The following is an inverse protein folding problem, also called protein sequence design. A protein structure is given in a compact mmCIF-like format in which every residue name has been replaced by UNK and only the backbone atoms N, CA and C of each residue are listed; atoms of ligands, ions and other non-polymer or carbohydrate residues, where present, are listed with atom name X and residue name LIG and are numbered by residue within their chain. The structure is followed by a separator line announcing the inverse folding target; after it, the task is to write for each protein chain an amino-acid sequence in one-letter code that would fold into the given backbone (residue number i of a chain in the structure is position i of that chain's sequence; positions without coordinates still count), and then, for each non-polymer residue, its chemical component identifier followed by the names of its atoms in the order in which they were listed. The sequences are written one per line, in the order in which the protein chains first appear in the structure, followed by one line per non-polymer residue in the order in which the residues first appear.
data_IF_152189398378
#
_entry.id   IF_152189398378
#
_cell.length_a   1.000
_cell.length_b   1.000
_cell.length_c   1.000
_cell.angle_alpha   90.00
_cell.angle_beta   90.00
_cell.angle_gamma   90.00
#
_symmetry.space_group_name_H-M   'P 1'
#
loop_
_entity.id
_entity.type
_entity.pdbx_description
1 polymer ?
#
# COMPACT_ATOMS: atom_id res chain seq x y z
N UNK A 1 34.01 -11.36 -15.10
CA UNK A 1 34.72 -10.06 -14.53
C UNK A 1 33.56 -8.84 -14.69
N UNK A 2 34.05 -8.53 -16.06
CA UNK A 2 33.85 -7.21 -16.64
C UNK A 2 32.22 -7.11 -16.99
N UNK A 3 31.42 -8.34 -17.12
CA UNK A 3 29.89 -8.36 -17.42
C UNK A 3 29.29 -7.93 -16.16
N UNK A 4 29.81 -8.04 -14.68
CA UNK A 4 29.38 -7.93 -13.37
C UNK A 4 29.74 -6.69 -13.56
N UNK A 5 30.61 -5.98 -13.52
CA UNK A 5 30.93 -5.02 -13.30
C UNK A 5 30.18 -3.65 -14.49
N UNK A 6 29.64 -4.42 -15.90
CA UNK A 6 28.49 -3.28 -16.47
C UNK A 6 27.13 -3.10 -15.82
N UNK A 7 26.90 -4.65 -15.48
CA UNK A 7 25.33 -4.84 -15.15
C UNK A 7 25.22 -3.77 -13.92
N UNK A 8 26.65 -3.61 -12.83
CA UNK A 8 26.26 -3.25 -11.23
C UNK A 8 26.09 -1.88 -11.84
N UNK A 9 26.83 -1.11 -12.67
CA UNK A 9 26.96 0.24 -13.23
C UNK A 9 25.43 1.06 -13.99
N UNK A 10 25.15 -0.32 -14.82
CA UNK A 10 24.02 -0.21 -15.15
C UNK A 10 22.68 0.34 -14.35
N UNK A 11 22.75 -0.39 -13.18
CA UNK A 11 22.08 -0.73 -11.99
C UNK A 11 21.90 0.73 -11.19
N UNK A 12 22.88 1.05 -11.12
CA UNK A 12 23.77 2.60 -10.70
C UNK A 12 22.76 3.92 -11.29
N UNK A 13 22.85 3.54 -12.77
CA UNK A 13 22.31 5.22 -12.92
C UNK A 13 20.70 4.74 -13.24
N UNK A 14 20.48 3.57 -13.30
CA UNK A 14 18.65 3.54 -12.92
C UNK A 14 19.02 3.93 -11.84
N UNK A 15 19.46 3.56 -10.69
CA UNK A 15 19.05 3.53 -8.87
C UNK A 15 18.75 5.18 -8.77
N UNK A 16 19.97 6.10 -9.53
CA UNK A 16 20.53 7.29 -9.78
C UNK A 16 19.35 7.96 -10.17
N UNK A 17 19.11 7.69 -11.22
CA UNK A 17 17.84 8.58 -12.14
C UNK A 17 16.34 8.22 -11.09
N UNK A 18 15.90 6.81 -10.88
CA UNK A 18 14.86 6.82 -10.09
C UNK A 18 15.08 8.07 -8.69
N UNK A 19 16.36 7.42 -8.22
CA UNK A 19 16.83 8.40 -6.80
C UNK A 19 16.16 9.95 -7.02
N UNK A 20 16.81 10.51 -8.10
CA UNK A 20 16.70 11.90 -8.31
C UNK A 20 15.47 12.06 -9.00
N UNK A 21 14.79 11.92 -9.49
CA UNK A 21 13.10 11.60 -9.87
C UNK A 21 12.33 11.52 -8.32
N UNK A 22 12.53 10.79 -7.21
CA UNK A 22 11.93 10.86 -6.08
C UNK A 22 12.44 11.63 -5.37
N UNK A 23 13.46 12.21 -5.03
CA UNK A 23 13.91 13.69 -4.34
C UNK A 23 13.65 14.39 -5.13
N UNK A 24 13.26 14.72 -6.45
CA UNK A 24 12.64 16.29 -7.01
C UNK A 24 11.27 15.74 -6.59
N UNK A 25 10.68 14.64 -6.59
CA UNK A 25 9.22 14.66 -5.93
C UNK A 25 8.54 15.01 -4.96
N UNK A 26 10.17 14.81 -3.75
CA UNK A 26 9.89 14.68 -2.19
C UNK A 26 10.54 16.15 -2.12
N UNK A 27 10.98 16.68 -2.62
CA UNK A 27 11.61 18.12 -2.91
C UNK A 27 10.62 19.62 -3.31
N UNK A 28 9.71 18.77 -4.15
CA UNK A 28 8.66 19.88 -4.39
C UNK A 28 7.52 19.67 -3.63
N UNK A 29 7.51 21.01 -2.38
CA UNK A 29 6.43 20.67 -1.87
C UNK A 29 5.35 20.63 -2.31
N UNK A 30 4.99 21.19 -3.49
CA UNK A 30 3.83 21.27 -4.13
C UNK A 30 3.50 20.21 -4.92
N UNK A 31 4.45 19.10 -5.07
CA UNK A 31 4.14 17.92 -5.83
C UNK A 31 2.89 16.73 -5.29
N UNK A 32 1.66 16.84 -5.48
CA UNK A 32 1.08 15.98 -5.18
C UNK A 32 1.83 14.09 -5.11
N UNK A 33 1.52 13.56 -3.51
CA UNK A 33 2.07 12.20 -3.56
C UNK A 33 1.84 11.63 -4.62
N UNK A 34 0.45 11.62 -5.24
CA UNK A 34 -0.51 10.52 -6.46
C UNK A 34 0.78 10.64 -7.43
N UNK A 35 1.80 11.20 -7.58
CA UNK A 35 2.69 11.03 -8.70
C UNK A 35 3.47 10.09 -8.17
N UNK A 36 3.74 9.41 -7.47
CA UNK A 36 4.06 8.09 -6.63
C UNK A 36 3.31 7.24 -6.46
N UNK A 37 1.90 7.39 -6.73
CA UNK A 37 1.32 6.08 -5.82
C UNK A 37 0.39 6.64 -4.42
N UNK A 38 0.95 7.36 -4.05
CA UNK A 38 0.23 7.53 -2.66
C UNK A 38 -1.01 8.14 -2.80
N UNK A 39 -1.46 8.48 -1.56
CA UNK A 39 -2.58 9.14 -1.13
C UNK A 39 -2.47 10.84 -1.08
N UNK A 40 -3.47 11.49 -1.59
CA UNK A 40 -3.59 12.79 -1.41
C UNK A 40 -3.43 13.06 0.33
N UNK A 41 -3.48 14.69 0.68
CA UNK A 41 -3.17 14.42 2.00
C UNK A 41 -4.40 14.38 2.50
N UNK A 42 -5.66 14.70 2.32
CA UNK A 42 -7.22 14.47 2.28
C UNK A 42 -7.03 12.84 3.01
N UNK A 43 -7.21 11.97 1.94
CA UNK A 43 -7.11 10.49 2.10
C UNK A 43 -5.62 10.19 3.19
N UNK A 44 -4.53 10.48 2.78
CA UNK A 44 -3.82 10.25 4.07
C UNK A 44 -4.36 10.04 5.58
N UNK A 45 -4.69 11.75 5.68
CA UNK A 45 -5.16 11.73 7.17
C UNK A 45 -6.40 10.87 7.30
N UNK A 46 -7.54 10.65 6.60
CA UNK A 46 -8.55 9.55 7.22
C UNK A 46 -7.92 7.71 7.26
N UNK A 47 -6.74 7.76 6.48
CA UNK A 47 -6.40 6.45 6.39
C UNK A 47 -5.82 6.59 7.74
N UNK A 48 -4.80 7.29 8.07
CA UNK A 48 -4.57 7.57 9.66
C UNK A 48 -4.85 7.80 10.65
N UNK A 49 -6.13 8.24 10.86
CA UNK A 49 -7.17 8.64 11.36
C UNK A 49 -7.99 7.09 12.10
N UNK A 50 -8.03 6.18 10.80
CA UNK A 50 -8.89 5.11 10.80
C UNK A 50 -7.99 4.22 11.75
N UNK A 51 -6.49 3.95 11.32
CA UNK A 51 -5.53 3.07 11.94
C UNK A 51 -5.45 3.63 13.37
N UNK A 52 -5.92 4.77 13.91
CA UNK A 52 -5.62 5.13 15.31
C UNK A 52 -6.74 5.23 16.19
N UNK A 53 -8.25 4.55 15.99
CA UNK A 53 -9.12 4.76 16.63
C UNK A 53 -9.43 4.51 18.27
N UNK A 54 -8.25 3.26 17.99
CA UNK A 54 -8.14 2.33 19.47
C UNK A 54 -6.50 2.32 19.17
N UNK A 55 -5.66 1.91 20.26
CA UNK A 55 -4.33 1.66 20.55
C UNK A 55 -4.01 0.00 20.87
N UNK A 56 -2.78 0.42 19.74
CA UNK A 56 -1.69 -1.49 20.37
C UNK A 56 -2.60 -2.18 18.60
N UNK A 57 -2.93 -1.17 17.77
CA UNK A 57 -3.75 -2.10 16.43
C UNK A 57 -2.36 -3.13 15.56
N UNK A 58 -2.41 -3.63 14.90
CA UNK A 58 -1.84 -4.22 14.12
C UNK A 58 -2.59 -3.73 12.51
N UNK A 59 -1.73 -2.84 11.91
CA UNK A 59 -2.52 -2.87 10.43
C UNK A 59 -1.39 -3.28 9.45
N UNK A 60 -1.99 -3.80 8.52
CA UNK A 60 -2.22 -4.23 7.21
C UNK A 60 -1.99 -3.49 5.91
N UNK A 61 -1.17 -3.07 5.32
CA UNK A 61 -1.17 -2.67 4.09
C UNK A 61 -0.61 -3.58 2.90
N UNK A 62 -1.55 -3.56 1.99
CA UNK A 62 -1.58 -4.58 0.96
C UNK A 62 -1.26 -3.59 -0.08
N UNK A 63 -0.24 -3.80 -1.06
CA UNK A 63 0.34 -2.87 -1.80
C UNK A 63 1.05 -1.71 -1.74
N UNK A 64 2.20 -1.79 -1.19
CA UNK A 64 2.88 -0.87 -0.50
C UNK A 64 3.81 0.52 -1.47
N UNK A 65 3.95 -0.18 -2.53
CA UNK A 65 4.69 0.27 -3.68
C UNK A 65 6.12 0.76 -2.97
N UNK A 66 6.26 2.19 -3.09
CA UNK A 66 7.56 2.79 -1.90
C UNK A 66 7.74 2.96 -0.69
N UNK A 67 6.19 2.33 -0.12
CA UNK A 67 6.19 2.30 1.68
C UNK A 67 5.67 3.38 2.16
N UNK A 68 5.18 5.09 1.37
CA UNK A 68 5.12 5.86 1.52
C UNK A 68 3.84 5.75 3.06
N UNK A 69 2.57 5.44 2.16
CA UNK A 69 1.54 5.05 3.29
C UNK A 69 2.02 4.01 4.50
N UNK A 70 2.71 3.29 4.35
CA UNK A 70 3.37 2.20 5.72
C UNK A 70 3.90 3.10 6.63
N UNK A 71 4.78 3.88 6.16
CA UNK A 71 5.57 4.96 7.10
C UNK A 71 4.78 5.91 7.60
N UNK A 72 3.89 6.66 6.92
CA UNK A 72 2.89 7.58 7.74
C UNK A 72 2.18 6.73 8.74
N UNK A 73 1.27 5.86 8.43
CA UNK A 73 0.67 4.60 8.98
C UNK A 73 1.37 4.50 10.91
N UNK A 74 2.75 4.22 10.26
CA UNK A 74 3.82 3.53 11.44
C UNK A 74 4.19 4.84 12.49
N UNK A 75 4.26 5.80 11.67
CA UNK A 75 4.58 6.93 12.60
C UNK A 75 3.12 7.02 13.71
N UNK A 76 1.67 7.31 13.03
CA UNK A 76 0.46 7.13 13.96
C UNK A 76 0.25 6.47 15.03
N UNK A 77 0.58 4.90 14.54
CA UNK A 77 -0.05 4.03 15.22
C UNK A 77 0.49 3.54 16.20
N UNK A 78 0.75 4.75 17.29
CA UNK A 78 1.42 4.51 18.60
C UNK A 78 1.14 3.01 19.51
N UNK A 79 2.61 1.79 20.02
CA UNK A 79 2.40 1.07 19.92
C UNK A 79 1.97 -0.21 19.19
N UNK A 80 1.29 0.21 18.04
CA UNK A 80 0.70 -0.99 17.21
C UNK A 80 1.90 -1.36 16.95
N UNK A 81 1.79 -1.92 15.27
CA UNK A 81 2.58 -2.73 14.51
C UNK A 81 1.47 -2.57 12.86
N UNK A 82 2.69 -2.26 12.28
CA UNK A 82 2.48 -1.74 10.52
C UNK A 82 3.37 -2.75 9.55
N UNK A 83 2.39 -3.89 9.06
CA UNK A 83 3.02 -4.83 8.22
C UNK A 83 2.90 -4.42 6.80
N UNK A 84 3.85 -4.28 5.63
CA UNK A 84 3.42 -4.30 4.92
C UNK A 84 3.82 -4.89 3.64
N UNK A 85 2.57 -5.21 2.60
CA UNK A 85 2.78 -6.39 1.92
C UNK A 85 2.86 -5.82 0.51
N UNK A 86 4.32 -6.30 -0.40
CA UNK A 86 4.42 -5.79 -1.84
C UNK A 86 5.42 -7.36 -2.43
N UNK A 87 4.56 -7.36 -3.88
CA UNK A 87 5.65 -8.42 -4.38
C UNK A 87 6.54 -7.92 -5.28
N UNK A 88 6.45 -6.55 -5.36
CA UNK A 88 7.27 -5.80 -6.15
C UNK A 88 7.18 -5.80 -7.82
N UNK A 89 6.03 -6.84 -8.15
CA UNK A 89 5.89 -6.80 -9.68
C UNK A 89 5.18 -5.69 -10.38
N UNK A 90 4.48 -4.90 -9.84
CA UNK A 90 4.44 -3.74 -10.45
C UNK A 90 5.35 -2.58 -10.51
N UNK A 91 5.67 -2.23 -11.52
CA UNK A 91 6.65 -1.15 -11.93
C UNK A 91 6.70 -0.13 -12.89
N UNK A 92 5.69 1.11 -12.42
CA UNK A 92 5.61 2.10 -12.88
C UNK A 92 6.72 3.16 -13.48
N UNK A 93 7.84 2.71 -13.20
CA UNK A 93 8.58 3.90 -13.35
C UNK A 93 9.95 2.90 -13.82
N UNK A 94 9.47 1.36 -14.15
CA UNK A 94 10.88 0.59 -15.30
C UNK A 94 11.99 -0.03 -14.38
N UNK A 95 11.59 0.07 -12.70
CA UNK A 95 12.98 -0.45 -12.06
C UNK A 95 12.85 -1.96 -12.27
N UNK A 96 13.88 -2.34 -11.75
CA UNK A 96 13.64 -3.99 -11.56
C UNK A 96 13.23 -4.40 -9.81
N UNK A 97 12.51 -5.35 -9.93
CA UNK A 97 11.76 -5.28 -8.41
C UNK A 97 12.84 -5.62 -7.43
N UNK A 98 13.65 -6.27 -7.24
CA UNK A 98 14.94 -6.20 -6.73
C UNK A 98 15.45 -4.61 -6.22
N UNK A 99 15.51 -3.79 -7.05
CA UNK A 99 15.79 -2.27 -6.97
C UNK A 99 14.41 -1.29 -6.38
N UNK A 100 13.68 -1.54 -6.72
CA UNK A 100 12.30 -0.87 -5.66
C UNK A 100 12.33 -1.42 -4.80
N UNK A 101 12.11 -2.78 -4.40
CA UNK A 101 12.24 -3.21 -2.93
C UNK A 101 13.33 -2.30 -2.06
N UNK A 102 14.41 -2.46 -2.86
CA UNK A 102 15.79 -1.82 -2.10
C UNK A 102 15.18 -0.15 -1.95
N UNK A 103 14.74 -0.39 -2.45
CA UNK A 103 14.15 1.75 -2.30
C UNK A 103 13.03 1.79 -1.16
N UNK A 104 11.84 1.19 -1.35
CA UNK A 104 11.26 0.83 -0.42
C UNK A 104 11.72 0.53 1.30
N UNK A 105 12.40 -0.34 1.07
CA UNK A 105 13.45 -1.02 2.71
C UNK A 105 13.77 0.61 2.90
N UNK A 106 14.49 0.99 2.14
CA UNK A 106 15.07 2.29 2.47
C UNK A 106 14.35 3.54 3.06
N UNK A 107 13.35 4.08 2.47
CA UNK A 107 12.06 4.60 2.80
C UNK A 107 11.97 4.15 4.40
N UNK A 108 11.50 3.17 4.43
CA UNK A 108 10.80 2.52 5.38
C UNK A 108 11.71 2.63 6.88
N UNK A 109 12.98 2.99 6.25
CA UNK A 109 14.41 2.76 7.36
C UNK A 109 13.80 3.79 8.78
N UNK A 110 14.20 3.09 9.94
CA UNK A 110 14.12 4.21 11.20
C UNK A 110 12.29 3.82 11.69
N UNK A 111 11.71 3.56 11.06
CA UNK A 111 10.68 2.95 10.93
C UNK A 111 9.94 1.51 12.00
N UNK A 112 9.22 1.36 12.30
CA UNK A 112 8.87 0.01 13.04
C UNK A 112 7.72 -0.95 11.89
N UNK A 113 7.96 -0.66 10.58
CA UNK A 113 7.49 -0.97 9.67
C UNK A 113 8.17 -2.68 9.70
N UNK A 114 7.51 -3.75 9.25
CA UNK A 114 7.62 -5.06 8.80
C UNK A 114 7.37 -5.39 7.18
N UNK A 115 8.06 -4.84 6.27
CA UNK A 115 8.12 -5.09 4.83
C UNK A 115 8.34 -6.99 4.24
N UNK A 116 6.80 -7.23 3.95
CA UNK A 116 6.79 -8.66 3.27
C UNK A 116 6.85 -9.11 1.95
N UNK A 117 7.90 -9.33 1.44
CA UNK A 117 7.75 -9.54 -0.30
C UNK A 117 6.95 -10.31 -0.58
N UNK A 118 6.02 -10.38 -0.93
CA UNK A 118 5.21 -11.59 -1.15
C UNK A 118 3.92 -10.67 -1.90
N UNK A 119 3.13 -11.95 -2.44
CA UNK A 119 1.31 -11.54 -2.80
C UNK A 119 0.50 -11.68 -1.75
N UNK A 120 -0.43 -10.70 -2.05
CA UNK A 120 -1.60 -10.83 -1.35
C UNK A 120 -1.97 -12.10 -0.89
N UNK A 121 -1.85 -13.12 -2.16
CA UNK A 121 -2.62 -14.23 -2.00
C UNK A 121 -1.85 -14.87 -0.74
N UNK A 122 -0.94 -15.22 -1.34
CA UNK A 122 0.42 -15.88 -0.29
C UNK A 122 0.02 -15.80 0.99
N UNK A 123 0.19 -14.22 1.31
CA UNK A 123 0.09 -13.69 2.48
C UNK A 123 -1.07 -14.03 3.31
N UNK A 124 -2.13 -13.73 2.73
CA UNK A 124 -3.15 -14.67 3.12
C UNK A 124 -3.54 -15.91 3.68
N UNK A 125 -3.07 -16.53 2.58
CA UNK A 125 -2.86 -18.09 3.40
C UNK A 125 -2.08 -18.43 4.10
N UNK A 126 -1.42 -17.62 4.72
CA UNK A 126 0.17 -18.04 5.86
C UNK A 126 -0.58 -16.99 7.12
N UNK A 127 -1.06 -15.68 6.98
CA UNK A 127 -1.01 -14.82 7.94
C UNK A 127 -1.88 -15.82 9.06
N UNK A 128 -0.94 -15.33 10.61
CA UNK A 128 -0.96 -15.94 11.69
C UNK A 128 -1.42 -14.49 12.18
N UNK A 129 -2.20 -14.60 13.90
CA UNK A 129 -2.47 -13.65 14.50
C UNK A 129 -3.34 -12.34 14.10
N UNK A 130 -3.84 -11.90 14.90
CA UNK A 130 -5.18 -10.86 14.85
C UNK A 130 -4.26 -9.37 13.89
N UNK A 131 -4.79 -9.22 13.64
CA UNK A 131 -5.33 -8.01 12.43
C UNK A 131 -6.39 -6.97 12.74
N UNK A 132 -6.14 -6.19 12.89
CA UNK A 132 -7.21 -5.07 13.42
C UNK A 132 -8.01 -4.01 12.12
N UNK A 133 -6.82 -3.23 11.70
CA UNK A 133 -7.04 -3.17 10.37
C UNK A 133 -6.46 -3.43 8.91
N UNK A 134 -7.06 -3.30 7.64
CA UNK A 134 -6.51 -3.84 6.22
C UNK A 134 -6.91 -2.48 5.93
N UNK A 135 -5.70 -2.37 4.48
CA UNK A 135 -6.18 -1.26 3.99
C UNK A 135 -5.53 -2.07 2.41
N UNK A 136 -6.21 -1.77 1.35
CA UNK A 136 -6.16 -2.98 0.14
C UNK A 136 -5.75 -1.84 -0.58
N UNK A 137 -4.79 -1.73 -1.47
CA UNK A 137 -4.39 -1.30 -2.59
C UNK A 137 -3.27 -1.48 -3.83
N UNK A 138 -3.28 -2.86 -3.91
CA UNK A 138 -2.45 -3.56 -4.69
C UNK A 138 -3.37 -3.87 -5.83
N UNK A 139 -3.65 -4.53 -5.84
CA UNK A 139 -4.72 -5.38 -7.15
C UNK A 139 -6.14 -4.11 -8.00
N UNK A 140 -5.90 -4.05 -8.93
CA UNK A 140 -7.55 -3.52 -9.15
C UNK A 140 -8.59 -3.86 -9.68
N UNK A 141 -8.25 -5.15 -9.89
CA UNK A 141 -8.80 -6.43 -10.55
C UNK A 141 -10.25 -6.89 -9.83
N UNK A 142 -11.28 -7.00 -10.24
CA UNK A 142 -12.31 -7.18 -9.63
C UNK A 142 -12.51 -8.54 -9.17
N UNK A 143 -11.94 -9.49 -9.64
CA UNK A 143 -11.35 -10.73 -8.89
C UNK A 143 -10.58 -11.13 -7.64
N UNK A 144 -9.47 -10.15 -7.38
CA UNK A 144 -8.35 -10.14 -6.35
C UNK A 144 -9.03 -9.33 -5.47
N UNK A 145 -9.30 -8.08 -5.63
CA UNK A 145 -10.31 -7.20 -4.62
C UNK A 145 -11.23 -7.97 -3.85
N UNK A 146 -12.05 -8.81 -4.50
CA UNK A 146 -13.55 -9.31 -3.98
C UNK A 146 -13.22 -10.54 -3.37
N UNK A 147 -12.06 -11.71 -3.84
CA UNK A 147 -11.44 -12.20 -2.80
C UNK A 147 -10.05 -11.39 -1.49
N UNK A 148 -9.86 -10.48 -1.49
CA UNK A 148 -9.31 -9.78 -0.46
C UNK A 148 -10.23 -8.83 0.58
N UNK A 149 -11.65 -8.82 0.37
CA UNK A 149 -12.39 -8.32 0.63
C UNK A 149 -13.52 -9.30 1.73
N UNK A 150 -13.89 -10.63 0.86
CA UNK A 150 -14.32 -11.67 1.41
C UNK A 150 -13.71 -11.90 2.61
N UNK A 151 -12.21 -12.19 2.24
CA UNK A 151 -11.07 -12.77 3.40
C UNK A 151 -11.26 -12.03 4.12
N UNK A 152 -11.11 -10.62 4.44
CA UNK A 152 -10.87 -9.90 5.29
C UNK A 152 -12.17 -9.52 6.55
N UNK A 153 -13.92 -10.14 5.53
CA UNK A 153 -14.58 -10.32 6.10
C UNK A 153 -14.67 -11.48 6.93
N UNK A 154 -14.33 -12.62 6.56
CA UNK A 154 -14.33 -13.99 6.83
C UNK A 154 -13.24 -13.94 8.56
N UNK A 155 -12.37 -13.10 7.99
CA UNK A 155 -11.29 -12.78 9.36
C UNK A 155 -11.57 -12.34 10.35
N UNK A 156 -12.94 -11.49 10.12
CA UNK A 156 -13.14 -10.61 11.24
C UNK A 156 -12.49 -9.76 11.41
N UNK A 157 -11.61 -8.90 10.63
CA UNK A 157 -10.99 -7.22 10.51
C UNK A 157 -11.90 -6.40 11.57
N UNK A 158 -11.16 -5.78 11.90
CA UNK A 158 -12.48 -4.81 12.41
C UNK A 158 -12.41 -3.38 11.57
N UNK A 159 -11.39 -3.06 10.76
CA UNK A 159 -11.29 -1.75 9.77
C UNK A 159 -11.11 -2.36 9.22
N UNK A 160 -12.07 -2.51 7.71
CA UNK A 160 -11.64 -2.84 6.36
C UNK A 160 -11.63 -1.84 5.65
N UNK A 161 -10.48 -1.77 4.80
CA UNK A 161 -10.63 -0.15 4.02
C UNK A 161 -9.83 -0.27 2.72
N UNK A 162 -9.34 0.28 2.20
CA UNK A 162 -8.86 0.33 0.52
C UNK A 162 -8.78 1.87 -0.02
N UNK A 163 -7.99 1.78 -1.22
CA UNK A 163 -7.96 2.64 -1.98
C UNK A 163 -9.00 2.32 -3.44
N UNK A 164 -8.85 3.71 -4.17
CA UNK A 164 -9.61 3.58 -5.75
C UNK A 164 -11.18 3.10 -5.88
N UNK A 165 -11.83 3.36 -4.87
CA UNK A 165 -12.97 3.32 -4.94
C UNK A 165 -13.71 4.48 -5.60
N UNK A 166 -14.92 4.37 -6.47
CA UNK A 166 -15.34 5.37 -7.45
C UNK A 166 -14.26 5.70 -8.94
N UNK A 167 -12.89 5.24 -9.14
CA UNK A 167 -12.13 5.24 -9.65
C UNK A 167 -12.81 5.46 -11.16
N UNK A 168 -12.53 6.58 -12.15
CA UNK A 168 -13.04 6.35 -13.36
C UNK A 168 -12.85 5.15 -14.12
N UNK A 169 -11.50 4.99 -14.19
CA UNK A 169 -10.57 3.96 -15.33
C UNK A 169 -11.81 2.99 -15.16
N UNK A 170 -12.26 2.18 -16.51
CA UNK A 170 -12.97 1.06 -16.56
C UNK A 170 -12.55 0.12 -16.44
N UNK A 171 -11.33 -0.32 -15.99
CA UNK A 171 -10.83 -1.72 -15.90
C UNK A 171 -10.34 -1.90 -13.96
N UNK A 172 -10.95 -0.70 -13.44
CA UNK A 172 -10.40 -1.47 -12.37
C UNK A 172 -12.22 -1.69 -11.91
N UNK A 173 -11.63 -2.49 -10.90
CA UNK A 173 -12.99 -3.51 -10.58
C UNK A 173 -13.37 -3.11 -8.92
N UNK A 174 -12.52 -2.29 -8.27
CA UNK A 174 -12.61 -1.88 -7.00
C UNK A 174 -14.24 -1.79 -6.46
N UNK A 175 -14.31 -0.72 -6.91
CA UNK A 175 -16.43 -0.25 -6.59
C UNK A 175 -16.85 -1.72 -6.41
N UNK A 176 -16.65 -1.88 -7.20
CA UNK A 176 -17.67 -3.33 -7.93
C UNK A 176 -17.84 -4.43 -6.68
N UNK A 177 -16.41 -4.24 -6.76
CA UNK A 177 -16.25 -5.57 -5.77
C UNK A 177 -16.44 -5.33 -4.43
N UNK A 178 -15.83 -4.02 -3.91
CA UNK A 178 -16.57 -3.63 -2.35
C UNK A 178 -18.06 -3.35 -2.07
N UNK A 179 -18.62 -2.91 -2.80
CA UNK A 179 -20.42 -2.50 -3.37
C UNK A 179 -20.89 -4.01 -3.13
N UNK A 180 -20.18 -5.02 -4.00
CA UNK A 180 -20.79 -6.53 -3.90
C UNK A 180 -20.47 -7.36 -2.62
N UNK A 181 -19.48 -7.27 -2.13
CA UNK A 181 -19.25 -7.87 -0.37
C UNK A 181 -19.77 -6.86 0.50
N UNK A 182 -20.20 -5.73 0.54
CA UNK A 182 -20.29 -5.25 2.00
C UNK A 182 -21.84 -4.15 2.05
N UNK A 183 -21.99 -4.13 0.46
CA UNK A 183 -23.12 -3.84 0.03
C UNK A 183 -22.80 -1.88 0.42
N UNK A 184 -23.48 -1.02 -0.64
CA UNK A 184 -22.96 0.46 -0.94
C UNK A 184 -22.79 0.96 -0.10
N UNK A 185 -24.37 0.96 0.37
CA UNK A 185 -24.63 1.93 2.34
C UNK A 185 -23.67 1.92 3.09
N UNK A 186 -22.86 1.04 3.38
CA UNK A 186 -21.93 0.47 4.23
C UNK A 186 -21.16 0.84 3.88
N UNK A 187 -20.24 2.16 3.51
CA UNK A 187 -19.39 2.49 2.82
C UNK A 187 -19.10 3.96 3.19
N UNK A 188 -18.52 4.31 3.55
CA UNK A 188 -17.36 5.47 3.94
C UNK A 188 -16.47 5.66 2.83
N UNK A 189 -16.56 6.93 2.27
CA UNK A 189 -15.50 7.43 1.35
C UNK A 189 -14.89 8.85 1.61
N UNK A 190 -13.86 8.94 1.73
CA UNK A 190 -13.10 9.79 1.47
C UNK A 190 -11.65 9.62 0.19
N UNK A 191 -12.15 10.94 -0.63
CA UNK A 191 -11.74 10.71 -2.18
C UNK A 191 -11.81 9.63 -2.35
N UNK A 192 -10.87 8.90 -2.78
CA UNK A 192 -10.66 7.26 -3.19
C UNK A 192 -10.48 6.58 -2.39
N UNK A 193 -10.68 6.25 -1.06
CA UNK A 193 -10.11 5.53 -0.02
C UNK A 193 -11.95 5.44 -0.12
N UNK A 194 -11.57 4.00 0.67
CA UNK A 194 -12.73 3.61 1.66
C UNK A 194 -12.57 2.90 2.58
N UNK A 195 -13.68 2.74 3.58
CA UNK A 195 -13.52 1.75 4.28
C UNK A 195 -15.11 1.41 4.78
N UNK A 196 -14.97 0.38 5.47
CA UNK A 196 -16.41 -0.19 5.67
C UNK A 196 -17.08 0.49 6.75
N UNK A 197 -18.10 0.86 7.29
CA UNK A 197 -18.91 1.49 8.24
C UNK A 197 -18.71 0.59 9.17
N UNK A 198 -18.95 0.96 10.65
CA UNK A 198 -19.13 0.18 12.02
C UNK A 198 -20.50 -0.07 12.18
#
# INVERSE_FOLDING_TARGET
MFRRIVTLLGHWREAKSAFSTLASLYGDKTGSMDALGGLSDEEMKAVCWWATEDIGYTVVEVGTLFGITARELALQVVGGRVIAIDNFSWNPFGLPPNIHEAFTRRILRGTKVELVNCSSEDWRKQVKGRIDMVFFDASHQYEDVKAECEWAKAAGIKIISGHDYGNPNPLFGVTRAVDEVFGKDNIEVVGMCWRVKR
#
